data_IF_473514225235
#
_entry.id   IF_473514225235
#
_cell.length_a   1.000
_cell.length_b   1.000
_cell.length_c   1.000
_cell.angle_alpha   90.00
_cell.angle_beta   90.00
_cell.angle_gamma   90.00
#
_symmetry.space_group_name_H-M   'P 1'
#
loop_
_entity.id
_entity.type
_entity.pdbx_description
1 polymer ?
#
# COMPACT_ATOMS: atom_id res chain seq x y z
N UNK A 1 -0.01 -37.44 10.86
CA UNK A 1 -0.83 -36.76 11.36
C UNK A 1 -0.47 -35.64 11.57
N UNK A 2 -0.97 -34.24 10.69
CA UNK A 2 -0.85 -32.95 11.57
C UNK A 2 -2.04 -32.53 12.31
N UNK A 3 -1.40 -32.18 13.49
CA UNK A 3 -2.57 -31.69 14.52
C UNK A 3 -2.58 -29.99 13.81
N UNK A 4 -3.60 -29.93 13.00
CA UNK A 4 -3.46 -28.20 12.68
C UNK A 4 -3.66 -27.76 13.23
N UNK A 5 -3.44 -26.20 13.67
CA UNK A 5 -3.17 -25.04 14.37
C UNK A 5 -4.83 -25.01 15.05
N UNK A 6 -5.70 -25.13 13.91
CA UNK A 6 -6.78 -25.17 14.45
C UNK A 6 -7.53 -26.13 14.98
N UNK A 7 -7.26 -27.23 15.39
CA UNK A 7 -7.59 -28.49 16.64
C UNK A 7 -7.31 -27.81 17.89
N UNK A 8 -6.20 -27.29 17.51
CA UNK A 8 -5.30 -26.94 19.09
C UNK A 8 -6.60 -25.24 19.69
N UNK A 9 -6.93 -24.71 18.83
CA UNK A 9 -7.60 -23.72 19.43
C UNK A 9 -8.98 -24.16 19.38
N UNK A 10 -9.93 -25.08 18.82
CA UNK A 10 -10.93 -25.99 19.38
C UNK A 10 -10.87 -25.90 21.22
N UNK A 11 -9.86 -26.81 21.12
CA UNK A 11 -9.79 -27.64 22.40
C UNK A 11 -9.42 -26.73 23.58
N UNK A 12 -9.04 -25.65 23.42
CA UNK A 12 -8.91 -24.41 24.21
C UNK A 12 -10.28 -23.70 24.45
N UNK A 13 -10.72 -24.11 23.39
CA UNK A 13 -12.64 -23.51 23.43
C UNK A 13 -12.22 -21.55 22.48
N UNK A 14 -10.97 -21.43 21.76
CA UNK A 14 -10.87 -20.61 20.71
C UNK A 14 -11.96 -20.24 19.69
N UNK A 15 -11.99 -21.64 19.37
CA UNK A 15 -12.79 -21.74 17.79
C UNK A 15 -14.35 -22.89 18.13
N UNK A 16 -15.03 -23.08 17.86
CA UNK A 16 -16.27 -23.78 17.65
C UNK A 16 -16.24 -24.31 16.12
N UNK A 17 -16.64 -25.54 15.98
CA UNK A 17 -16.88 -26.59 14.53
C UNK A 17 -18.43 -26.27 14.57
N UNK A 18 -18.98 -25.72 13.39
CA UNK A 18 -20.52 -25.97 13.25
C UNK A 18 -20.98 -27.21 13.05
N UNK A 19 -19.98 -28.30 12.72
CA UNK A 19 -20.56 -29.81 12.19
C UNK A 19 -20.56 -30.47 13.56
N UNK A 20 -19.84 -30.41 14.79
CA UNK A 20 -19.70 -30.48 16.01
C UNK A 20 -20.69 -30.14 17.18
N UNK A 21 -21.70 -28.92 16.62
CA UNK A 21 -21.92 -28.15 17.78
C UNK A 21 -23.31 -27.32 17.42
N UNK A 22 -24.48 -28.41 18.05
CA UNK A 22 -25.83 -28.05 17.72
C UNK A 22 -26.42 -26.48 17.80
N UNK A 23 -27.02 -26.38 16.59
CA UNK A 23 -27.35 -24.95 15.87
C UNK A 23 -28.50 -25.08 15.97
N UNK A 24 -29.67 -24.14 16.09
CA UNK A 24 -31.02 -24.02 16.21
C UNK A 24 -32.07 -22.63 15.07
N UNK A 25 -30.83 -22.23 15.07
CA UNK A 25 -31.00 -20.79 14.11
C UNK A 25 -29.93 -20.00 13.68
N UNK A 26 -29.84 -18.98 12.29
CA UNK A 26 -28.72 -18.29 12.11
C UNK A 26 -29.49 -17.07 12.04
N UNK A 27 -28.71 -16.16 12.08
CA UNK A 27 -28.92 -14.58 11.67
C UNK A 27 -27.96 -13.62 11.20
N UNK A 28 -28.05 -13.15 10.21
CA UNK A 28 -26.81 -12.27 9.50
C UNK A 28 -27.37 -11.18 9.73
N UNK A 29 -25.98 -9.68 10.00
CA UNK A 29 -26.62 -8.47 10.07
C UNK A 29 -25.24 -7.68 9.78
N UNK A 30 -25.20 -6.06 9.30
CA UNK A 30 -24.28 -5.57 9.11
C UNK A 30 -23.77 -4.69 10.33
N UNK A 31 -22.92 -5.06 11.64
CA UNK A 31 -22.45 -4.25 12.65
C UNK A 31 -22.50 -2.86 12.00
N UNK A 32 -21.86 -2.58 11.13
CA UNK A 32 -20.86 -1.17 10.34
C UNK A 32 -21.87 -0.55 9.29
N UNK A 33 -22.89 0.12 9.56
CA UNK A 33 -23.96 0.71 8.12
C UNK A 33 -24.95 -0.15 7.64
N UNK A 34 -26.14 0.77 7.31
CA UNK A 34 -26.85 0.16 6.63
C UNK A 34 -27.18 -0.25 5.25
N UNK A 35 -26.12 0.43 4.57
CA UNK A 35 -26.08 0.65 3.00
C UNK A 35 -24.89 0.52 2.61
N UNK A 36 -24.89 -0.13 1.62
CA UNK A 36 -23.27 0.42 0.54
C UNK A 36 -23.01 0.96 -0.57
N UNK A 37 -22.03 1.87 -0.79
CA UNK A 37 -21.81 2.43 -1.57
C UNK A 37 -20.97 1.90 -2.96
N UNK A 38 -21.08 2.25 -3.90
CA UNK A 38 -19.96 1.64 -5.46
C UNK A 38 -18.79 1.92 -4.75
N UNK A 39 -17.86 1.02 -4.51
CA UNK A 39 -16.48 0.60 -4.62
C UNK A 39 -16.21 0.43 -2.98
N UNK A 40 -17.42 0.36 -2.67
CA UNK A 40 -17.18 0.09 -0.64
C UNK A 40 -17.26 -1.43 0.03
N UNK A 41 -17.00 -1.42 0.73
CA UNK A 41 -16.85 -3.02 1.07
C UNK A 41 -17.21 -2.97 2.93
N UNK A 42 -18.45 -4.09 3.20
CA UNK A 42 -18.71 -4.45 4.25
C UNK A 42 -18.30 -5.37 4.91
N UNK A 43 -18.50 -5.50 6.42
CA UNK A 43 -18.31 -6.95 7.03
C UNK A 43 -19.49 -7.56 7.59
N UNK A 44 -20.03 -8.36 7.03
CA UNK A 44 -20.96 -9.22 7.74
C UNK A 44 -21.00 -10.07 8.93
N UNK A 45 -21.55 -10.20 9.96
CA UNK A 45 -22.01 -11.11 11.34
C UNK A 45 -22.84 -12.07 11.15
N UNK A 46 -22.78 -13.09 11.49
CA UNK A 46 -23.34 -14.76 11.62
C UNK A 46 -23.70 -14.62 12.99
N UNK A 47 -24.82 -14.42 13.29
CA UNK A 47 -24.90 -15.09 14.74
C UNK A 47 -25.36 -16.78 14.88
N UNK A 48 -25.26 -17.45 15.62
CA UNK A 48 -26.21 -18.93 15.34
C UNK A 48 -26.46 -19.24 17.00
N UNK A 49 -27.49 -19.55 16.82
CA UNK A 49 -28.39 -19.61 18.35
C UNK A 49 -28.31 -21.79 18.66
N UNK A 50 -27.72 -21.39 20.32
CA UNK A 50 -28.05 -23.26 20.22
C UNK A 50 -29.06 -23.05 21.46
N UNK A 51 -29.31 -24.68 21.55
CA UNK A 51 -30.58 -24.70 22.03
C UNK A 51 -30.87 -24.39 23.26
N UNK A 52 -29.51 -24.07 23.92
CA UNK A 52 -29.48 -23.77 25.33
C UNK A 52 -29.89 -22.20 25.43
N UNK A 53 -29.84 -21.41 24.66
CA UNK A 53 -29.78 -20.02 23.88
C UNK A 53 -28.58 -19.07 24.03
N UNK A 54 -27.48 -19.91 23.93
CA UNK A 54 -26.06 -19.40 23.84
C UNK A 54 -26.47 -18.92 22.44
N UNK A 55 -25.40 -17.79 21.92
CA UNK A 55 -25.27 -16.82 20.43
C UNK A 55 -23.82 -17.72 20.71
N UNK A 56 -23.59 -18.00 19.25
CA UNK A 56 -22.24 -18.28 19.12
C UNK A 56 -21.98 -17.06 17.75
N UNK A 57 -20.67 -16.39 17.44
CA UNK A 57 -20.68 -15.27 16.43
C UNK A 57 -19.57 -15.52 15.82
N UNK A 58 -19.39 -15.40 14.16
CA UNK A 58 -18.35 -15.74 13.32
C UNK A 58 -17.37 -14.64 13.68
N UNK A 59 -15.78 -15.36 13.21
CA UNK A 59 -14.47 -14.42 13.60
C UNK A 59 -14.90 -12.94 12.49
N UNK A 60 -14.29 -12.30 13.33
CA UNK A 60 -13.95 -11.09 13.03
C UNK A 60 -14.11 -10.03 13.95
N UNK A 61 -14.84 -8.78 13.23
CA UNK A 61 -15.00 -7.72 14.73
C UNK A 61 -15.82 -7.56 15.56
N UNK A 62 -16.22 -8.68 16.39
CA UNK A 62 -16.52 -9.59 17.37
C UNK A 62 -15.72 -10.32 18.13
N UNK A 63 -14.74 -10.97 17.56
CA UNK A 63 -14.27 -11.92 18.41
C UNK A 63 -14.32 -13.40 18.25
N UNK A 64 -15.68 -13.59 17.38
CA UNK A 64 -16.34 -14.74 17.50
C UNK A 64 -15.42 -15.75 17.18
N UNK A 65 -16.28 -17.13 17.39
CA UNK A 65 -15.25 -18.39 17.27
C UNK A 65 -15.53 -19.29 16.17
N UNK A 66 -17.28 -18.96 15.42
CA UNK A 66 -17.04 -19.72 14.29
C UNK A 66 -16.13 -19.10 13.21
N UNK A 67 -15.65 -19.99 12.17
CA UNK A 67 -15.13 -19.77 10.92
C UNK A 67 -16.09 -19.42 9.97
N UNK A 68 -15.68 -18.55 8.96
CA UNK A 68 -16.34 -18.14 7.53
C UNK A 68 -16.41 -19.64 6.92
N UNK A 69 -14.75 -20.31 7.04
CA UNK A 69 -14.98 -21.09 6.22
C UNK A 69 -15.98 -22.28 6.07
N UNK A 70 -16.86 -22.37 7.69
CA UNK A 70 -17.68 -23.62 7.71
C UNK A 70 -18.84 -22.84 7.35
N UNK A 71 -19.07 -21.83 6.43
CA UNK A 71 -20.26 -21.55 6.05
C UNK A 71 -19.77 -21.74 4.64
N UNK A 72 -20.89 -21.72 3.44
CA UNK A 72 -20.81 -21.17 1.99
C UNK A 72 -21.79 -19.49 1.67
N UNK A 73 -21.10 -18.93 1.14
CA UNK A 73 -21.61 -17.96 0.76
C UNK A 73 -22.03 -17.43 -0.41
N UNK A 74 -23.30 -17.08 -1.10
CA UNK A 74 -23.76 -16.60 -2.47
C UNK A 74 -24.37 -15.23 -1.84
N UNK A 75 -23.93 -14.43 -3.35
CA UNK A 75 -24.43 -13.04 -3.37
C UNK A 75 -24.29 -12.80 -4.65
N UNK A 76 -25.33 -11.50 -4.79
CA UNK A 76 -26.01 -10.63 -6.37
C UNK A 76 -25.56 -8.96 -5.68
N UNK A 77 -25.07 -8.61 -6.86
CA UNK A 77 -24.69 -7.38 -7.27
C UNK A 77 -23.58 -6.78 -6.36
N UNK A 78 -23.30 -7.59 -5.32
CA UNK A 78 -21.93 -7.78 -4.31
C UNK A 78 -21.12 -8.74 -4.68
N UNK A 79 -19.96 -9.10 -4.40
CA UNK A 79 -19.24 -10.12 -4.22
C UNK A 79 -18.55 -10.45 -2.29
N UNK A 80 -18.88 -11.28 -2.08
CA UNK A 80 -18.28 -11.93 -0.60
C UNK A 80 -17.33 -12.86 -1.21
N UNK A 81 -16.31 -12.27 0.36
CA UNK A 81 -14.88 -13.10 0.42
C UNK A 81 -15.20 -14.30 1.61
N UNK A 82 -14.40 -15.04 1.49
CA UNK A 82 -14.46 -16.27 2.42
C UNK A 82 -14.01 -15.72 3.70
N UNK A 83 -13.80 -14.49 4.55
CA UNK A 83 -13.53 -13.71 5.42
C UNK A 83 -15.16 -12.47 5.99
N UNK A 84 -16.12 -13.26 5.36
CA UNK A 84 -17.42 -12.64 5.55
C UNK A 84 -17.65 -10.71 4.91
N UNK A 85 -16.61 -10.51 4.01
CA UNK A 85 -16.64 -9.36 3.57
C UNK A 85 -17.28 -9.68 2.47
N UNK A 86 -18.41 -8.43 2.44
CA UNK A 86 -19.02 -7.79 0.93
C UNK A 86 -18.51 -6.74 0.38
N UNK A 87 -18.10 -6.55 -1.22
CA UNK A 87 -17.51 -5.96 -1.65
C UNK A 87 -18.64 -5.04 -2.92
N UNK A 88 -18.88 -4.15 -3.19
CA UNK A 88 -19.66 -3.80 -4.11
C UNK A 88 -18.76 -3.13 -5.19
N UNK A 89 -18.94 -3.54 -6.67
CA UNK A 89 -18.25 -2.74 -7.72
C UNK A 89 -17.99 -1.36 -7.68
N UNK A 90 -17.01 -0.89 -8.29
CA UNK A 90 -17.31 0.66 -8.19
C UNK A 90 -17.72 1.32 -9.22
N UNK A 91 -18.15 0.55 -10.72
CA UNK A 91 -18.85 1.29 -11.02
C UNK A 91 -20.24 0.65 -10.69
N UNK A 92 -20.96 2.01 -11.12
CA UNK A 92 -22.43 1.86 -10.77
C UNK A 92 -23.79 1.46 -11.33
N UNK A 93 -23.09 1.60 -12.65
CA UNK A 93 -23.65 0.48 -13.66
C UNK A 93 -24.29 -0.91 -13.53
N UNK A 94 -23.37 -1.55 -12.00
CA UNK A 94 -23.65 -2.44 -12.04
C UNK A 94 -24.68 -2.97 -10.84
N UNK A 95 -24.66 -1.91 -10.12
CA UNK A 95 -25.17 -1.64 -9.07
C UNK A 95 -26.67 -0.56 -9.16
N UNK A 96 -26.82 0.28 -9.96
CA UNK A 96 -27.92 1.07 -10.17
C UNK A 96 -29.32 0.61 -10.14
N UNK A 97 -30.13 0.99 -10.01
CA UNK A 97 -31.86 0.56 -9.63
C UNK A 97 -32.00 -0.81 -9.03
N UNK A 98 -30.58 -1.61 -8.26
CA UNK A 98 -30.98 -2.97 -7.65
C UNK A 98 -30.48 -2.69 -6.26
N UNK A 99 -30.96 -4.33 -5.47
CA UNK A 99 -30.13 -4.37 -4.03
C UNK A 99 -29.56 -5.66 -4.34
N UNK A 100 -28.94 -5.55 -3.05
CA UNK A 100 -27.40 -6.05 -3.34
C UNK A 100 -28.24 -7.02 -2.17
N UNK A 101 -27.76 -8.54 -2.27
CA UNK A 101 -28.08 -9.59 -1.82
C UNK A 101 -27.15 -10.84 -1.78
N UNK A 102 -27.36 -10.80 -0.10
CA UNK A 102 -25.93 -11.93 0.42
C UNK A 102 -26.95 -13.07 1.21
N UNK A 103 -26.77 -14.34 0.87
CA UNK A 103 -27.24 -15.52 1.39
C UNK A 103 -26.69 -16.05 1.95
N UNK A 104 -26.05 -17.12 3.09
CA UNK A 104 -25.67 -17.42 4.36
C UNK A 104 -26.02 -19.24 4.46
N UNK A 105 -25.20 -20.18 3.85
CA UNK A 105 -26.00 -21.36 4.42
C UNK A 105 -24.69 -22.15 5.01
N UNK A 106 -25.03 -23.07 5.61
CA UNK A 106 -24.76 -23.85 7.13
C UNK A 106 -24.12 -25.50 6.27
N UNK A 107 -22.70 -25.86 5.61
CA UNK A 107 -23.54 -27.00 4.51
C UNK A 107 -23.66 -28.32 5.79
N UNK A 108 -23.15 -27.92 7.13
CA UNK A 108 -23.47 -28.77 8.48
C UNK A 108 -24.73 -28.86 9.05
N UNK A 109 -25.76 -28.20 8.16
CA UNK A 109 -27.24 -28.28 8.74
C UNK A 109 -27.69 -27.08 7.47
N UNK A 110 -28.07 -27.76 6.72
CA UNK A 110 -28.82 -27.02 5.00
C UNK A 110 -30.06 -26.38 5.42
N UNK A 111 -30.65 -26.85 6.57
CA UNK A 111 -31.91 -26.30 6.86
C UNK A 111 -31.74 -24.88 7.32
N UNK A 112 -30.63 -24.71 7.65
CA UNK A 112 -30.00 -23.10 8.46
C UNK A 112 -29.67 -22.07 7.08
N UNK A 113 -30.07 -21.13 7.17
CA UNK A 113 -30.23 -20.55 5.92
C UNK A 113 -30.48 -18.80 6.57
N UNK A 114 -29.46 -17.88 6.45
CA UNK A 114 -29.70 -16.72 6.87
C UNK A 114 -29.82 -15.71 5.29
N UNK A 115 -30.29 -14.37 4.82
CA UNK A 115 -30.37 -13.96 4.07
C UNK A 115 -30.39 -12.71 4.51
N UNK A 116 -29.42 -11.99 3.88
CA UNK A 116 -29.75 -10.35 3.94
C UNK A 116 -29.82 -9.57 2.40
N UNK A 117 -30.67 -8.61 2.66
CA UNK A 117 -30.67 -7.39 1.57
C UNK A 117 -29.61 -6.02 2.08
N UNK A 118 -29.09 -5.75 1.47
CA UNK A 118 -28.11 -4.09 1.57
C UNK A 118 -28.58 -3.59 0.46
N UNK A 119 -28.99 -2.34 0.90
CA UNK A 119 -29.39 -1.42 0.45
C UNK A 119 -28.38 -0.63 -0.53
N UNK A 120 -28.32 -0.27 -1.15
CA UNK A 120 -27.24 0.78 -2.15
C UNK A 120 -27.53 2.14 -1.80
N UNK A 121 -26.21 2.89 -1.50
CA UNK A 121 -26.60 4.13 -1.33
C UNK A 121 -25.38 4.89 -2.01
N UNK A 122 -25.76 6.05 -2.44
CA UNK A 122 -25.23 7.45 -3.23
C UNK A 122 -24.69 8.45 -2.62
N UNK A 123 -25.46 8.42 -1.22
CA UNK A 123 -24.77 9.46 -0.27
C UNK A 123 -23.67 8.84 0.39
N UNK A 124 -22.68 9.41 -0.46
CA UNK A 124 -20.98 8.56 0.16
C UNK A 124 -19.79 10.03 -0.27
N UNK A 125 -18.74 10.02 0.11
CA UNK A 125 -17.44 10.93 -0.37
C UNK A 125 -16.91 9.67 -1.00
N UNK A 126 -17.14 9.78 -2.42
CA UNK A 126 -16.40 9.38 -3.52
C UNK A 126 -14.98 10.36 -3.83
N UNK A 127 -13.78 9.16 -4.17
CA UNK A 127 -12.65 9.89 -4.63
C UNK A 127 -12.52 9.28 -6.09
N UNK A 128 -12.03 10.10 -6.74
CA UNK A 128 -11.19 9.97 -8.05
C UNK A 128 -9.74 10.15 -7.63
N UNK A 129 -9.27 9.39 -8.07
CA UNK A 129 -7.20 9.21 -8.14
C UNK A 129 -6.54 9.34 -9.57
N UNK A 130 -6.10 10.23 -9.87
CA UNK A 130 -5.30 10.61 -11.05
C UNK A 130 -4.46 11.04 -10.95
N UNK A 131 -3.29 10.45 -10.31
CA UNK A 131 -2.07 10.83 -9.72
C UNK A 131 -0.82 10.21 -10.80
N UNK A 132 0.07 11.05 -11.33
CA UNK A 132 1.04 10.68 -12.44
C UNK A 132 2.59 10.15 -11.73
N UNK A 133 3.15 10.00 -12.43
CA UNK A 133 4.02 8.79 -12.36
C UNK A 133 5.44 9.63 -12.07
N UNK A 134 6.30 9.07 -10.52
CA UNK A 134 7.08 9.92 -10.25
C UNK A 134 8.25 10.03 -11.28
N UNK A 135 9.11 10.77 -10.94
CA UNK A 135 10.65 11.19 -11.55
C UNK A 135 11.81 10.21 -11.36
N UNK A 136 12.07 9.60 -12.38
CA UNK A 136 13.40 8.76 -12.29
C UNK A 136 14.35 9.65 -11.11
N UNK A 137 15.01 8.34 -10.26
CA UNK A 137 16.05 8.88 -9.49
C UNK A 137 17.15 8.95 -9.97
N UNK A 138 17.96 9.78 -9.57
CA UNK A 138 19.01 9.82 -9.92
C UNK A 138 20.47 9.17 -9.87
N UNK A 139 21.25 8.96 -10.39
CA UNK A 139 22.23 7.87 -10.25
C UNK A 139 23.68 8.16 -9.15
N UNK A 140 23.82 7.05 -9.01
CA UNK A 140 25.09 7.78 -7.50
C UNK A 140 26.72 8.35 -8.19
N UNK A 141 26.98 9.10 -7.50
CA UNK A 141 28.67 9.55 -8.16
C UNK A 141 29.38 8.05 -7.56
N UNK A 142 30.38 7.55 -8.60
CA UNK A 142 31.68 6.55 -8.66
C UNK A 142 32.59 7.64 -7.35
N UNK A 143 32.98 6.15 -6.19
CA UNK A 143 34.54 6.07 -5.32
C UNK A 143 35.36 6.67 -6.68
N UNK A 144 36.17 7.90 -5.44
CA UNK A 144 37.51 8.01 -5.74
C UNK A 144 38.17 6.58 -5.60
N UNK A 145 39.55 6.98 -6.47
CA UNK A 145 40.60 6.21 -6.23
C UNK A 145 41.57 6.39 -4.93
N UNK A 146 41.95 5.15 -4.21
CA UNK A 146 43.22 5.53 -3.15
C UNK A 146 44.21 6.26 -3.86
N UNK A 147 44.89 6.26 -3.47
CA UNK A 147 46.15 6.91 -3.25
C UNK A 147 47.38 5.75 -3.23
N UNK A 148 48.54 5.62 -3.92
CA UNK A 148 49.41 4.52 -4.18
C UNK A 148 50.12 4.82 -3.12
N UNK A 149 50.71 3.54 -2.76
CA UNK A 149 51.70 3.22 -1.27
C UNK A 149 53.01 4.13 -1.86
N UNK A 150 53.51 4.43 -0.62
CA UNK A 150 55.00 5.27 -0.83
C UNK A 150 56.08 4.30 -1.36
N UNK A 151 56.90 4.99 -2.00
CA UNK A 151 58.41 3.65 -2.01
C UNK A 151 59.08 3.45 -1.24
N UNK A 152 59.48 2.36 -0.73
CA UNK A 152 60.06 1.55 0.29
C UNK A 152 61.56 2.70 0.41
N UNK A 153 62.24 2.76 1.76
CA UNK A 153 63.44 3.60 1.60
C UNK A 153 64.49 2.16 1.44
N UNK A 154 65.51 2.36 1.07
CA UNK A 154 66.96 1.61 0.89
C UNK A 154 67.06 1.27 2.45
N UNK A 155 67.35 -0.02 2.94
CA UNK A 155 67.71 -0.37 3.83
C UNK A 155 69.27 -0.93 4.12
N UNK A 156 69.86 0.20 4.00
CA UNK A 156 71.26 0.35 4.73
C UNK A 156 71.88 0.74 5.57
N UNK A 157 72.35 -0.25 5.84
CA UNK A 157 73.01 0.12 7.73
C UNK A 157 73.50 1.07 8.04
N UNK A 158 74.49 1.52 6.96
CA UNK A 158 75.46 2.79 7.29
C UNK A 158 74.89 4.17 6.48
N UNK A 159 73.66 4.20 5.76
CA UNK A 159 73.18 5.40 5.10
C UNK A 159 71.29 5.15 4.77
N UNK A 160 70.75 4.63 5.74
CA UNK A 160 69.41 4.70 5.67
C UNK A 160 68.65 5.75 4.79
N UNK A 161 68.12 5.29 3.96
CA UNK A 161 67.32 5.90 3.32
C UNK A 161 65.68 6.35 3.78
N UNK A 162 64.70 7.60 4.33
CA UNK A 162 63.37 7.52 3.92
C UNK A 162 62.99 7.03 3.07
N UNK A 163 61.63 6.19 3.61
CA UNK A 163 60.60 5.53 2.55
C UNK A 163 59.61 7.19 1.42
N UNK A 164 59.65 6.91 0.53
CA UNK A 164 58.87 8.06 -0.23
C UNK A 164 57.83 8.42 0.83
N UNK A 165 56.68 9.31 0.36
CA UNK A 165 55.55 9.31 0.57
C UNK A 165 54.56 8.57 0.33
N UNK A 166 53.79 8.24 0.83
CA UNK A 166 52.02 8.06 -0.21
C UNK A 166 51.66 9.03 -0.81
N UNK A 167 50.80 8.41 -1.97
CA UNK A 167 50.02 9.37 -2.85
C UNK A 167 48.73 9.43 -2.06
N UNK A 168 48.28 10.83 -2.72
CA UNK A 168 46.58 10.88 -2.65
C UNK A 168 45.77 10.58 -3.02
N UNK A 169 44.82 10.00 -2.17
CA UNK A 169 43.66 9.48 -2.76
C UNK A 169 42.70 10.28 -4.08
N UNK A 170 41.93 10.18 -4.83
CA UNK A 170 41.24 11.25 -5.55
C UNK A 170 40.07 11.34 -5.22
N UNK A 171 38.90 12.66 -5.51
CA UNK A 171 37.51 12.85 -4.98
C UNK A 171 36.91 11.62 -5.50
N UNK A 172 35.71 11.57 -5.03
CA UNK A 172 34.70 10.84 -5.69
C UNK A 172 33.82 11.76 -6.65
N UNK A 173 33.07 11.21 -7.21
CA UNK A 173 31.81 12.13 -8.50
C UNK A 173 30.93 12.47 -7.37
N UNK A 174 30.07 13.88 -8.30
CA UNK A 174 28.85 14.02 -7.36
C UNK A 174 28.11 12.78 -8.14
N UNK A 175 26.84 12.95 -7.27
CA UNK A 175 25.54 12.10 -7.92
C UNK A 175 24.57 12.75 -8.61
N UNK A 176 24.03 12.43 -9.99
CA UNK A 176 23.04 12.88 -10.47
C UNK A 176 21.99 13.54 -9.86
N UNK A 177 21.25 14.71 -10.17
CA UNK A 177 20.19 14.96 -10.10
C UNK A 177 19.34 14.09 -10.49
N UNK A 178 17.90 14.00 -9.73
CA UNK A 178 16.91 13.52 -10.11
C UNK A 178 15.74 13.75 -11.28
N UNK A 179 14.96 13.02 -12.23
CA UNK A 179 14.42 13.51 -13.16
C UNK A 179 13.15 14.17 -11.77
N UNK A 180 12.40 14.98 -13.13
CA UNK A 180 11.22 15.69 -12.50
C UNK A 180 9.99 14.63 -12.87
N UNK A 181 9.38 14.71 -12.00
CA UNK A 181 7.61 14.08 -12.07
C UNK A 181 7.36 14.72 -13.09
N UNK A 182 6.05 13.34 -13.82
CA UNK A 182 4.87 13.65 -14.57
C UNK A 182 4.13 15.08 -14.37
N UNK A 183 3.36 15.58 -15.24
CA UNK A 183 2.57 16.72 -15.36
C UNK A 183 1.15 15.96 -14.96
N UNK A 184 0.68 17.03 -14.05
CA UNK A 184 -0.82 16.82 -13.63
C UNK A 184 -1.73 16.09 -14.91
N UNK A 185 -1.86 15.26 -15.21
CA UNK A 185 -3.12 15.15 -16.09
C UNK A 185 -4.65 15.72 -16.48
N UNK A 186 -4.49 16.27 -17.56
CA UNK A 186 -6.03 16.80 -17.96
C UNK A 186 -7.22 16.14 -17.21
N UNK A 187 -8.32 16.87 -16.62
CA UNK A 187 -9.34 15.92 -16.03
C UNK A 187 -10.37 16.57 -17.08
N UNK A 188 -11.57 16.14 -17.17
CA UNK A 188 -12.94 16.04 -18.05
C UNK A 188 -13.95 16.05 -16.82
N UNK A 189 -15.06 16.60 -16.30
CA UNK A 189 -16.26 15.99 -15.60
C UNK A 189 -17.08 16.55 -15.95
N UNK A 190 -17.94 16.35 -16.87
CA UNK A 190 -19.23 16.38 -17.43
C UNK A 190 -20.13 15.71 -16.00
N UNK A 191 -21.36 16.92 -16.21
CA UNK A 191 -21.98 16.65 -14.71
C UNK A 191 -23.11 16.80 -15.70
N UNK A 192 -24.27 15.62 -15.14
CA UNK A 192 -25.54 16.23 -15.71
C UNK A 192 -26.53 15.96 -14.23
N UNK A 193 -27.98 16.18 -13.98
CA UNK A 193 -28.62 15.77 -13.29
C UNK A 193 -29.70 14.59 -13.87
N UNK A 194 -29.40 13.51 -13.36
CA UNK A 194 -30.26 12.55 -13.46
C UNK A 194 -32.08 12.44 -12.73
N UNK A 195 -32.50 12.41 -13.25
CA UNK A 195 -34.34 12.64 -12.50
C UNK A 195 -34.53 11.53 -11.84
N UNK A 196 -34.90 11.24 -10.99
CA UNK A 196 -35.45 10.21 -10.33
C UNK A 196 -35.78 10.17 -9.09
N UNK A 197 -35.98 9.17 -7.57
CA UNK A 197 -36.39 9.73 -6.87
C UNK A 197 -35.61 8.75 -5.37
N UNK A 198 -34.87 9.65 -4.82
CA UNK A 198 -34.39 10.90 -5.05
C UNK A 198 -33.35 11.23 -7.19
N UNK A 199 -33.78 12.14 -7.11
CA UNK A 199 -32.45 12.80 -7.71
C UNK A 199 -31.51 12.57 -7.76
N UNK A 200 -30.34 11.75 -8.56
CA UNK A 200 -28.81 11.76 -8.96
C UNK A 200 -27.80 12.61 -10.23
N UNK A 201 -26.83 12.77 -9.31
CA UNK A 201 -26.10 13.66 -10.03
C UNK A 201 -24.86 12.70 -10.69
N UNK A 202 -24.64 12.40 -11.77
CA UNK A 202 -24.20 11.44 -12.38
C UNK A 202 -22.95 12.40 -13.31
N UNK A 203 -21.79 12.14 -12.43
CA UNK A 203 -20.84 12.43 -13.02
C UNK A 203 -19.77 11.43 -14.15
N UNK A 204 -19.45 12.01 -15.26
CA UNK A 204 -18.24 11.33 -15.86
C UNK A 204 -16.62 11.01 -15.88
N UNK A 205 -15.51 11.27 -14.92
CA UNK A 205 -14.62 11.62 -14.46
C UNK A 205 -13.95 10.99 -15.69
N UNK A 206 -13.05 11.95 -17.00
CA UNK A 206 -11.87 11.24 -17.68
C UNK A 206 -11.06 11.64 -17.76
N UNK A 207 -9.59 10.86 -17.19
CA UNK A 207 -8.35 11.45 -17.06
C UNK A 207 -7.30 10.80 -17.70
N UNK A 208 -5.98 10.93 -18.26
CA UNK A 208 -4.77 9.67 -18.50
C UNK A 208 -5.74 8.47 -19.34
N UNK A 209 -6.29 8.62 -19.91
CA UNK A 209 -7.14 7.97 -20.99
C UNK A 209 -7.93 6.86 -20.10
N UNK A 210 -8.51 6.99 -18.78
CA UNK A 210 -9.30 6.15 -18.38
C UNK A 210 -10.61 7.24 -17.59
N UNK A 211 -11.96 6.19 -17.95
CA UNK A 211 -12.94 6.36 -17.28
C UNK A 211 -13.67 5.88 -16.56
N UNK A 212 -14.35 6.57 -15.31
CA UNK A 212 -15.06 6.94 -14.16
C UNK A 212 -16.55 6.83 -14.25
N UNK A 213 -17.55 6.31 -13.76
CA UNK A 213 -19.17 6.82 -13.89
C UNK A 213 -19.04 6.77 -12.25
N UNK A 214 -19.40 8.13 -11.85
CA UNK A 214 -20.14 8.10 -10.48
C UNK A 214 -21.50 8.45 -10.55
N UNK A 215 -22.73 7.68 -9.51
CA UNK A 215 -23.41 8.55 -9.19
C UNK A 215 -23.52 9.01 -8.00
N UNK A 216 -23.60 10.41 -7.67
CA UNK A 216 -24.33 10.81 -6.19
C UNK A 216 -24.97 11.71 -5.50
N UNK A 217 -25.61 11.20 -4.35
CA UNK A 217 -26.95 12.04 -4.41
C UNK A 217 -26.10 13.39 -3.87
N UNK A 218 -27.23 14.40 -4.14
CA UNK A 218 -26.79 16.19 -4.06
C UNK A 218 -26.87 16.37 -2.84
N UNK A 219 -27.81 15.63 -2.23
CA UNK A 219 -28.28 16.18 -0.64
C UNK A 219 -26.85 15.59 0.19
N UNK A 220 -26.06 14.55 0.16
CA UNK A 220 -25.18 13.98 0.98
C UNK A 220 -24.46 13.98 0.74
N UNK A 221 -23.84 13.19 -0.49
CA UNK A 221 -22.79 12.61 -1.34
C UNK A 221 -22.09 14.12 -1.91
N UNK A 222 -20.83 13.09 -1.99
CA UNK A 222 -19.85 14.37 -2.34
C UNK A 222 -18.98 13.19 -3.63
N UNK A 223 -18.50 14.14 -5.01
CA UNK A 223 -17.17 13.52 -5.58
C UNK A 223 -16.18 14.41 -5.38
N UNK A 224 -14.54 14.28 -4.99
CA UNK A 224 -13.33 14.56 -4.95
C UNK A 224 -12.59 14.09 -5.80
N UNK A 225 -12.01 14.89 -7.41
CA UNK A 225 -11.35 14.49 -8.07
C UNK A 225 -9.66 14.70 -7.74
N UNK A 226 -8.67 14.31 -7.53
CA UNK A 226 -7.65 14.60 -7.45
C UNK A 226 -6.58 14.33 -8.92
N UNK A 227 -5.74 15.10 -9.52
CA UNK A 227 -5.68 14.93 -10.80
C UNK A 227 -3.48 15.45 -10.13
N UNK A 228 -2.95 14.53 -9.40
CA UNK A 228 -1.92 15.55 -8.98
C UNK A 228 -0.70 15.51 -10.38
N UNK A 229 0.34 16.36 -10.05
CA UNK A 229 1.75 15.89 -10.55
C UNK A 229 2.38 14.32 -10.07
N UNK A 230 3.50 13.93 -10.85
CA UNK A 230 3.95 13.04 -9.96
C UNK A 230 5.21 13.97 -9.30
N UNK A 231 5.60 13.05 -7.69
CA UNK A 231 6.90 13.61 -7.20
C UNK A 231 8.38 13.57 -7.90
N UNK A 232 9.13 14.68 -8.01
CA UNK A 232 10.65 14.84 -8.59
C UNK A 232 11.29 13.27 -8.32
N UNK A 233 12.05 13.11 -8.77
CA UNK A 233 12.94 11.74 -8.16
C UNK A 233 14.15 12.29 -7.46
N UNK A 234 14.91 11.69 -6.27
CA UNK A 234 15.26 11.83 -5.65
C UNK A 234 16.81 12.02 -6.32
N UNK A 235 17.61 12.78 -5.90
CA UNK A 235 19.09 12.96 -6.38
C UNK A 235 20.30 11.70 -5.51
N UNK A 236 21.26 11.49 -6.63
CA UNK A 236 21.85 10.16 -6.40
C UNK A 236 22.98 11.01 -5.42
N UNK A 237 23.46 9.92 -4.39
CA UNK A 237 24.49 10.48 -3.76
C UNK A 237 26.07 10.77 -4.33
N UNK A 238 26.85 11.37 -3.91
CA UNK A 238 27.81 11.57 -4.22
C UNK A 238 28.69 10.53 -3.85
N UNK A 239 29.89 10.16 -4.78
CA UNK A 239 30.76 8.89 -4.15
C UNK A 239 31.35 9.12 -3.18
N UNK A 240 32.23 8.51 -2.67
CA UNK A 240 33.37 8.75 -1.34
C UNK A 240 34.94 9.20 -2.06
N UNK A 241 35.18 9.85 -1.11
CA UNK A 241 36.74 9.87 -1.74
C UNK A 241 37.43 8.99 -1.43
N UNK A 242 38.64 8.68 -1.89
CA UNK A 242 39.63 7.46 -1.72
C UNK A 242 40.66 7.80 -0.69
N UNK A 243 40.86 7.19 -0.16
CA UNK A 243 41.67 7.30 1.20
C UNK A 243 43.12 7.04 0.34
N UNK A 244 44.02 8.33 1.28
CA UNK A 244 45.13 8.19 1.11
C UNK A 244 45.98 7.11 1.88
N UNK A 245 47.34 6.22 0.86
CA UNK A 245 47.92 5.43 1.65
C UNK A 245 48.74 5.95 2.43
N UNK A 246 49.31 5.27 3.80
CA UNK A 246 50.04 5.60 4.39
C UNK A 246 51.33 5.38 4.21
N UNK A 247 52.09 6.14 4.59
CA UNK A 247 53.91 5.85 3.76
C UNK A 247 54.15 4.54 4.40
N UNK A 248 54.60 3.85 3.80
CA UNK A 248 55.64 2.46 3.70
C UNK A 248 56.94 2.61 5.14
N UNK A 249 56.12 2.06 6.27
CA UNK A 249 57.55 2.31 7.12
C UNK A 249 58.15 1.32 7.23
N UNK A 250 59.36 1.49 7.09
CA UNK A 250 60.79 0.38 7.07
C UNK A 250 61.53 0.94 8.52
N UNK A 251 60.95 0.71 9.75
CA UNK A 251 61.83 0.74 10.58
C UNK A 251 62.52 1.51 11.52
N UNK A 252 62.15 2.90 10.99
CA UNK A 252 62.92 3.98 11.61
C UNK A 252 61.68 5.31 11.18
N UNK A 253 61.51 6.05 12.38
CA UNK A 253 60.54 7.02 12.31
C UNK A 253 60.59 8.66 11.62
N UNK A 254 59.85 8.63 10.71
CA UNK A 254 59.57 9.97 10.25
C UNK A 254 58.50 10.08 8.97
N UNK A 255 57.31 9.84 9.06
CA UNK A 255 56.27 9.63 8.32
C UNK A 255 54.96 10.86 7.91
N UNK A 256 54.42 11.13 6.76
CA UNK A 256 53.97 12.32 6.33
C UNK A 256 52.92 11.38 6.51
N UNK A 257 51.90 11.43 6.80
CA UNK A 257 50.73 10.78 6.38
C UNK A 257 49.88 11.17 5.30
N UNK A 258 49.69 10.66 4.54
CA UNK A 258 48.72 10.93 3.24
C UNK A 258 47.42 11.93 3.79
N UNK A 259 46.44 12.37 2.48
CA UNK A 259 45.99 12.81 2.89
C UNK A 259 44.20 12.29 2.42
N UNK A 260 43.50 12.47 2.97
CA UNK A 260 42.38 11.53 2.89
C UNK A 260 41.22 12.66 1.84
N UNK A 261 40.89 12.03 0.62
CA UNK A 261 40.25 12.67 -0.45
C UNK A 261 38.41 13.44 0.20
N UNK A 262 37.96 14.28 -0.12
CA UNK A 262 37.04 14.54 -0.35
C UNK A 262 35.91 13.40 -0.55
N UNK A 263 35.00 13.95 0.00
CA UNK A 263 33.29 13.01 -0.22
C UNK A 263 32.58 14.04 -1.22
N UNK A 264 32.31 13.17 -2.40
CA UNK A 264 31.54 13.87 -3.37
C UNK A 264 30.48 14.59 -2.59
N UNK A 265 29.73 15.36 -3.55
CA UNK A 265 28.56 16.18 -3.12
C UNK A 265 27.81 15.49 -3.28
N UNK A 266 26.02 15.78 -2.21
CA UNK A 266 25.11 15.09 -2.76
C UNK A 266 24.35 15.68 -3.68
N UNK A 267 23.66 15.01 -4.55
CA UNK A 267 23.25 15.94 -5.39
C UNK A 267 21.40 16.10 -5.22
N UNK A 268 21.07 17.51 -5.80
CA UNK A 268 19.92 18.13 -5.20
C UNK A 268 18.59 16.90 -5.54
N UNK A 269 18.07 17.49 -5.03
CA UNK A 269 16.64 17.12 -4.90
C UNK A 269 15.97 18.11 -5.98
N UNK A 270 14.73 17.99 -6.79
CA UNK A 270 14.08 18.66 -7.45
C UNK A 270 12.79 18.75 -6.86
N UNK A 271 12.48 19.69 -6.27
CA UNK A 271 11.21 19.68 -6.21
C UNK A 271 10.71 21.01 -7.00
N UNK A 272 9.66 20.63 -7.89
CA UNK A 272 8.97 21.21 -8.42
C UNK A 272 6.89 20.79 -7.81
N UNK A 273 6.76 21.81 -7.60
CA UNK A 273 5.03 22.26 -6.85
C UNK A 273 4.53 22.37 -8.31
N UNK A 274 3.48 21.61 -9.17
CA UNK A 274 2.38 22.13 -9.88
C UNK A 274 1.76 22.74 -9.53
N UNK A 275 1.83 24.16 -9.64
CA UNK A 275 0.47 25.31 -9.00
C UNK A 275 -0.82 24.56 -10.01
N UNK A 276 -1.30 24.89 -9.34
CA UNK A 276 -2.90 24.06 -9.59
C UNK A 276 -3.54 25.45 -10.16
N UNK A 277 -3.37 25.93 -11.80
CA UNK A 277 -4.46 26.86 -11.85
C UNK A 277 -5.87 26.50 -11.82
N UNK A 278 -6.16 27.06 -10.85
CA UNK A 278 -7.82 27.12 -10.71
C UNK A 278 -8.50 28.18 -11.31
N UNK A 279 -9.30 27.78 -12.29
CA UNK A 279 -10.37 29.04 -12.72
C UNK A 279 -11.61 28.15 -13.07
#
# INVERSE_FOLDING_TARGET
MQIGCTSIKVKLGLRVYLDETPVTSIKVSLPKGAAIAPGGKLSLVAEFTQPDGKVLVTEGQDKGKVLWSDLALTATVVTADKKGVVRLPGDPRISDGKIAHVMITVPSHPELRAELNIPITYDYNFVSNFSDSPGSSGTNGSDGMDGTSGSMGFIDPNNPSPGGNGGNGTDGSNGQDGGNGGDAPPVQIPVTLRPGNPPLLQASVSAAGKQRLYLVDPQGGALTVKADGGPGGSGGRGGRGGDGEAPVVSGFPTVAAGVTARTGETGSMAHREAAVASR
#
